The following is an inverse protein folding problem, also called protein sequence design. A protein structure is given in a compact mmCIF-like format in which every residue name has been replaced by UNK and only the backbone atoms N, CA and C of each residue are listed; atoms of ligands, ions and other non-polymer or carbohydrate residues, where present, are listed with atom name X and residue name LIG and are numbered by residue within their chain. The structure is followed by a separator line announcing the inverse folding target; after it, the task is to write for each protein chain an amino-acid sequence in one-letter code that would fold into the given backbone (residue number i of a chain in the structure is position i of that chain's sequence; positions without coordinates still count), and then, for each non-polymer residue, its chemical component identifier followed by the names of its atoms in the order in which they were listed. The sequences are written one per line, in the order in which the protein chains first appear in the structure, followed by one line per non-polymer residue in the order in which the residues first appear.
data_IF_539827622280
#
_entry.id   IF_539827622280
#
_cell.length_a   1.000
_cell.length_b   1.000
_cell.length_c   1.000
_cell.angle_alpha   90.00
_cell.angle_beta   90.00
_cell.angle_gamma   90.00
#
_symmetry.space_group_name_H-M   'P 1'
#
loop_
_entity.id
_entity.type
_entity.pdbx_description
1 polymer ?
#
# COMPACT_ATOMS: atom_id res chain seq x y z
N UNK A 1 17.11 18.02 12.98
CA UNK A 1 17.05 16.37 12.12
C UNK A 1 18.45 15.96 11.45
N UNK A 2 19.61 17.10 11.12
CA UNK A 2 20.94 17.10 10.82
C UNK A 2 21.69 15.78 11.29
N UNK A 3 21.79 15.53 12.71
CA UNK A 3 22.31 14.56 13.88
C UNK A 3 21.72 13.52 14.15
N UNK A 4 20.26 12.79 13.85
CA UNK A 4 19.78 11.89 14.84
C UNK A 4 20.13 10.75 14.27
N UNK A 5 19.74 9.71 15.31
CA UNK A 5 20.30 8.14 14.52
C UNK A 5 19.16 7.86 14.26
N UNK A 6 19.64 6.72 13.21
CA UNK A 6 18.59 6.44 11.87
C UNK A 6 17.85 5.30 12.27
N UNK A 7 17.08 5.04 11.98
CA UNK A 7 16.09 3.54 12.66
C UNK A 7 16.02 2.76 11.34
N UNK A 8 15.46 1.54 11.62
CA UNK A 8 15.72 0.30 10.04
C UNK A 8 13.90 0.41 10.17
N UNK A 9 13.12 0.78 10.27
CA UNK A 9 11.74 0.76 10.31
C UNK A 9 10.92 2.32 10.05
N UNK A 10 10.14 2.69 9.50
CA UNK A 10 9.15 4.30 9.61
C UNK A 10 8.34 3.93 10.78
N UNK A 11 7.93 3.02 11.05
CA UNK A 11 6.76 2.90 12.11
C UNK A 11 7.53 1.50 12.92
N UNK A 12 6.53 1.65 14.62
CA UNK A 12 6.68 0.68 15.23
C UNK A 12 5.17 -0.35 15.26
N UNK A 13 5.82 -1.06 15.27
CA UNK A 13 4.17 -2.04 15.76
C UNK A 13 3.62 -2.00 17.20
N UNK A 14 4.34 -1.83 17.95
CA UNK A 14 3.50 -1.68 19.17
C UNK A 14 2.79 -0.56 19.90
N UNK A 15 3.51 0.63 19.13
CA UNK A 15 2.09 1.81 19.53
C UNK A 15 1.47 1.83 18.25
N UNK A 16 0.32 1.47 18.41
CA UNK A 16 -0.74 1.63 17.33
C UNK A 16 -1.06 2.95 17.66
N UNK A 17 -0.86 4.17 16.79
CA UNK A 17 -1.40 5.98 17.06
C UNK A 17 -3.33 5.77 17.50
N UNK A 18 -3.82 6.33 18.33
CA UNK A 18 -4.94 6.70 18.42
C UNK A 18 -5.19 8.73 18.81
N UNK A 19 -6.27 8.30 18.57
CA UNK A 19 -6.52 10.02 18.87
C UNK A 19 -6.13 11.05 19.92
N UNK A 20 -5.11 10.44 20.98
CA UNK A 20 -4.51 10.71 21.96
C UNK A 20 -5.28 11.61 22.39
N UNK A 21 -6.42 11.57 23.31
CA UNK A 21 -7.08 12.93 23.84
C UNK A 21 -6.70 13.40 24.67
N UNK A 22 -5.77 12.90 25.50
CA UNK A 22 -5.41 13.16 26.69
C UNK A 22 -3.69 14.06 26.51
N UNK A 23 -3.21 13.83 24.87
CA UNK A 23 -2.15 14.42 24.52
C UNK A 23 -1.63 15.41 25.10
N UNK A 24 -0.31 15.65 25.19
CA UNK A 24 -0.06 17.71 25.01
C UNK A 24 -0.22 17.49 23.71
N UNK A 25 -0.88 18.75 23.14
CA UNK A 25 -0.77 19.53 21.50
C UNK A 25 0.41 19.67 20.85
N UNK A 26 0.50 19.53 19.69
CA UNK A 26 1.67 19.93 19.44
C UNK A 26 0.64 21.05 17.89
N UNK A 27 1.86 21.97 17.53
CA UNK A 27 1.71 23.14 16.53
C UNK A 27 1.03 21.92 15.61
N UNK A 28 -0.04 22.40 14.93
CA UNK A 28 -1.25 22.03 14.05
C UNK A 28 -0.38 22.34 12.86
N UNK A 29 0.17 23.35 12.37
CA UNK A 29 0.52 24.14 10.91
C UNK A 29 2.21 23.46 10.96
N UNK A 30 2.93 23.35 12.00
CA UNK A 30 4.01 23.01 11.56
C UNK A 30 4.19 20.98 11.39
N UNK A 31 2.92 20.76 11.94
CA UNK A 31 2.53 19.07 11.76
C UNK A 31 2.27 18.87 10.26
N UNK A 32 1.37 19.75 9.92
CA UNK A 32 0.90 20.17 8.96
C UNK A 32 2.17 19.78 7.47
N UNK A 33 2.68 20.64 7.31
CA UNK A 33 4.25 20.80 6.74
C UNK A 33 4.79 19.82 6.52
N UNK A 34 5.04 19.02 7.77
CA UNK A 34 5.75 18.23 7.75
C UNK A 34 5.31 17.03 7.02
N UNK A 35 3.87 16.85 7.64
CA UNK A 35 3.59 15.74 6.49
C UNK A 35 2.79 16.16 5.59
N UNK A 36 2.72 17.30 4.75
CA UNK A 36 3.24 17.37 3.32
C UNK A 36 4.68 17.31 2.18
N UNK A 37 5.68 17.62 3.36
CA UNK A 37 6.90 17.21 2.40
C UNK A 37 7.32 15.49 2.43
N UNK A 38 6.35 14.82 3.46
CA UNK A 38 6.43 13.33 3.43
C UNK A 38 5.53 12.64 1.80
N UNK A 39 4.46 13.50 2.31
CA UNK A 39 3.42 13.57 1.04
C UNK A 39 3.94 13.44 -0.16
N UNK A 40 4.70 14.38 -0.15
CA UNK A 40 5.46 14.45 -1.73
C UNK A 40 6.42 13.52 -2.03
N UNK A 41 7.30 12.98 -1.15
CA UNK A 41 8.75 11.82 -1.40
C UNK A 41 7.80 10.22 -1.48
N UNK A 42 6.38 10.20 -0.83
CA UNK A 42 5.87 9.30 -0.96
C UNK A 42 5.75 8.98 -2.67
N UNK A 43 5.57 9.91 -3.82
CA UNK A 43 6.05 9.30 -5.15
C UNK A 43 6.76 8.55 -5.35
N UNK A 44 8.22 8.42 -5.26
CA UNK A 44 9.00 7.62 -4.85
C UNK A 44 9.56 6.87 -3.97
N UNK A 45 8.79 7.07 -2.41
CA UNK A 45 9.44 6.60 -1.52
C UNK A 45 8.30 5.47 -0.99
N UNK A 46 8.07 4.51 -1.62
CA UNK A 46 6.99 3.27 -0.94
C UNK A 46 6.94 3.40 -0.22
N UNK A 47 8.18 2.57 0.79
CA UNK A 47 8.39 1.88 1.60
C UNK A 47 7.82 3.03 3.21
N UNK A 48 7.85 4.10 2.80
CA UNK A 48 7.38 5.56 4.23
C UNK A 48 5.59 5.64 3.66
N UNK A 49 5.00 5.05 2.93
CA UNK A 49 3.84 5.47 2.50
C UNK A 49 2.43 5.36 3.34
N UNK A 50 2.61 4.05 3.96
CA UNK A 50 1.74 3.45 5.18
C UNK A 50 1.95 4.52 5.99
N UNK A 51 2.92 4.45 7.16
CA UNK A 51 3.26 5.40 7.77
C UNK A 51 3.07 6.67 7.85
N UNK A 52 3.30 7.52 6.65
CA UNK A 52 2.75 8.35 6.32
C UNK A 52 1.29 8.77 6.44
N UNK A 53 0.76 8.26 5.68
CA UNK A 53 -0.63 8.15 5.31
C UNK A 53 -1.24 7.94 7.03
N UNK A 54 -0.97 6.97 7.54
CA UNK A 54 -1.53 6.82 9.16
C UNK A 54 -1.26 8.39 10.32
N UNK A 55 -0.10 8.47 9.73
CA UNK A 55 0.71 9.90 10.61
C UNK A 55 -0.36 10.97 10.30
N UNK A 56 -1.01 11.18 8.73
CA UNK A 56 -1.90 12.17 8.35
C UNK A 56 -3.41 12.47 8.79
N UNK A 57 -3.55 11.35 9.42
CA UNK A 57 -5.43 10.90 9.88
C UNK A 57 -5.21 12.31 11.37
N UNK A 58 -4.09 12.72 11.89
CA UNK A 58 -4.18 13.02 13.10
C UNK A 58 -3.97 14.74 12.47
N UNK A 59 -3.73 15.12 11.48
CA UNK A 59 -3.42 16.81 10.97
C UNK A 59 -4.23 17.26 11.72
N UNK A 60 -5.72 17.07 12.03
CA UNK A 60 -6.42 18.32 12.75
C UNK A 60 -6.22 18.55 13.94
N UNK A 61 -5.94 17.82 14.32
CA UNK A 61 -5.14 18.05 16.32
C UNK A 61 -4.61 16.65 16.35
N UNK A 62 -3.26 17.27 15.84
CA UNK A 62 -1.63 16.08 16.54
C UNK A 62 -0.92 16.39 17.70
N UNK A 63 -1.11 15.59 18.45
CA UNK A 63 0.03 15.35 20.00
C UNK A 63 1.14 15.26 19.70
N UNK A 64 1.98 15.03 20.75
CA UNK A 64 3.46 14.90 21.09
C UNK A 64 3.72 13.07 20.72
N UNK A 65 2.70 12.28 21.37
CA UNK A 65 3.02 10.90 20.33
C UNK A 65 2.59 10.70 18.59
N UNK A 66 2.05 11.23 17.92
CA UNK A 66 1.78 11.87 16.92
C UNK A 66 3.05 12.53 15.91
N UNK A 67 3.39 13.17 16.88
CA UNK A 67 4.51 14.22 16.67
C UNK A 67 6.16 12.89 16.50
N UNK A 68 6.12 12.39 17.75
CA UNK A 68 7.07 11.13 17.96
C UNK A 68 7.18 10.16 16.81
N UNK A 69 6.29 9.32 16.12
CA UNK A 69 5.88 9.14 14.91
C UNK A 69 6.26 9.33 14.00
N UNK A 70 6.26 10.84 13.47
CA UNK A 70 6.76 11.95 12.58
C UNK A 70 7.89 11.84 11.99
N UNK A 71 8.36 12.31 13.21
CA UNK A 71 10.33 11.97 13.37
C UNK A 71 10.92 10.89 13.31
N UNK A 72 10.05 9.65 13.35
CA UNK A 72 10.38 8.44 13.00
C UNK A 72 11.23 8.22 12.00
N UNK A 73 9.64 8.71 10.88
CA UNK A 73 9.51 8.69 9.55
C UNK A 73 10.76 9.35 9.09
N UNK A 74 11.19 10.53 9.73
CA UNK A 74 12.32 11.65 9.10
C UNK A 74 13.78 10.87 9.25
N UNK A 75 13.88 10.15 10.69
CA UNK A 75 15.23 9.47 10.65
C UNK A 75 15.45 8.29 10.31
N UNK A 76 14.42 7.57 9.97
CA UNK A 76 14.82 6.31 8.65
C UNK A 76 14.72 6.84 7.55
N UNK A 77 14.21 7.77 6.89
CA UNK A 77 14.46 8.65 6.01
C UNK A 77 16.19 8.67 5.64
N UNK A 78 16.58 9.55 7.03
CA UNK A 78 17.94 9.87 6.72
C UNK A 78 18.92 8.57 6.73
N UNK A 79 18.50 7.49 7.07
CA UNK A 79 19.22 6.13 6.98
C UNK A 79 19.14 5.50 5.75
N UNK A 80 18.40 5.98 5.09
CA UNK A 80 17.92 5.67 3.62
C UNK A 80 18.05 6.65 2.89
N UNK A 81 18.64 7.77 2.17
CA UNK A 81 18.73 8.76 1.54
C UNK A 81 19.49 7.97 0.33
N UNK A 82 19.94 7.32 -0.28
CA UNK A 82 19.93 6.21 -0.81
C UNK A 82 19.37 5.26 -1.17
N UNK A 83 18.18 5.03 -0.78
CA UNK A 83 17.24 4.59 -0.76
C UNK A 83 16.58 4.93 -2.04
N UNK A 84 16.15 4.06 -3.63
CA UNK A 84 15.29 4.15 -4.35
C UNK A 84 14.64 2.93 -5.08
N UNK A 85 14.12 3.37 -6.05
CA UNK A 85 13.44 2.33 -7.41
C UNK A 85 14.53 2.13 -8.12
N UNK A 86 14.72 1.15 -8.32
CA UNK A 86 15.68 0.77 -10.23
C UNK A 86 14.08 -0.11 -10.74
N UNK A 87 14.65 0.53 -12.26
CA UNK A 87 13.81 0.01 -13.04
C UNK A 87 14.83 -0.52 -14.14
N UNK A 88 15.09 -2.15 -14.23
CA UNK A 88 15.95 -2.34 -15.35
C UNK A 88 15.20 -2.23 -16.98
N UNK A 89 16.52 -2.07 -18.16
CA UNK A 89 16.04 -1.88 -19.13
C UNK A 89 15.43 -3.68 -19.67
N UNK A 90 14.44 -3.55 -19.97
CA UNK A 90 13.14 -5.05 -20.50
C UNK A 90 12.47 -4.90 -21.68
N UNK A 91 12.14 -5.82 -21.95
CA UNK A 91 11.20 -5.91 -23.20
C UNK A 91 9.54 -6.17 -22.75
N UNK A 92 9.47 -7.25 -21.64
CA UNK A 92 8.39 -7.52 -21.15
C UNK A 92 7.39 -6.30 -20.42
N UNK A 93 5.57 -6.80 -20.98
CA UNK A 93 5.01 -5.18 -20.46
C UNK A 93 4.11 -6.57 -19.82
N UNK A 94 3.62 -6.74 -18.83
CA UNK A 94 2.34 -7.69 -17.95
C UNK A 94 2.04 -7.04 -16.60
N UNK A 95 0.88 -6.38 -17.02
CA UNK A 95 0.48 -5.95 -16.28
C UNK A 95 -0.23 -7.00 -15.15
N UNK A 96 0.23 -7.12 -13.73
CA UNK A 96 -0.11 -7.30 -12.55
C UNK A 96 -0.50 -6.85 -11.38
N UNK A 97 -1.60 -7.04 -10.01
CA UNK A 97 -1.88 -6.25 -9.52
C UNK A 97 -1.99 -6.98 -8.07
N UNK A 98 -1.52 -6.54 -7.04
CA UNK A 98 -1.57 -7.26 -5.58
C UNK A 98 -2.74 -6.42 -4.92
N UNK A 99 -3.12 -6.92 -3.89
CA UNK A 99 -4.46 -6.26 -2.45
C UNK A 99 -4.13 -7.19 -1.60
N UNK A 100 -4.17 -6.48 -0.37
CA UNK A 100 -4.17 -7.26 1.11
C UNK A 100 -4.96 -5.62 1.64
N UNK A 101 -5.69 -5.95 3.09
CA UNK A 101 -6.10 -5.39 3.91
C UNK A 101 -5.69 -5.63 5.09
N UNK A 102 -5.82 -4.38 6.09
CA UNK A 102 -5.76 -4.84 7.59
C UNK A 102 -6.71 -4.54 8.11
N UNK A 103 -7.51 -5.27 8.83
CA UNK A 103 -9.01 -5.14 8.90
C UNK A 103 -8.75 -4.60 10.76
N UNK A 104 -9.53 -3.81 10.61
CA UNK A 104 -9.70 -3.21 11.91
C UNK A 104 -8.78 -2.47 12.47
N UNK A 105 -7.75 -2.20 11.61
CA UNK A 105 -6.68 -1.58 12.04
C UNK A 105 -6.20 -0.81 12.21
N UNK A 106 -7.74 0.60 12.16
CA UNK A 106 -7.42 1.83 12.99
C UNK A 106 -8.24 1.63 14.23
N UNK A 107 -7.58 2.38 15.78
CA UNK A 107 -8.06 2.02 17.22
C UNK A 107 -9.30 2.45 17.12
N UNK A 108 -9.17 3.80 16.62
CA UNK A 108 -10.33 5.07 16.84
C UNK A 108 -11.86 4.84 16.03
N UNK A 109 -11.67 4.07 14.89
CA UNK A 109 -12.77 3.99 13.75
C UNK A 109 -13.48 2.07 13.97
N UNK A 110 -12.40 1.78 14.08
CA UNK A 110 -12.09 0.07 13.26
C UNK A 110 -12.22 -0.63 12.08
N UNK A 111 -11.88 1.19 11.46
CA UNK A 111 -12.19 0.79 9.69
C UNK A 111 -10.73 -0.05 9.17
N UNK A 112 -10.74 -0.42 8.50
CA UNK A 112 -9.71 -1.40 7.65
C UNK A 112 -8.72 -0.35 6.69
N UNK A 113 -7.38 -0.71 6.72
CA UNK A 113 -6.53 -0.22 5.71
C UNK A 113 -6.17 -1.21 4.95
N UNK A 114 -6.84 -0.29 3.14
CA UNK A 114 -6.67 -1.02 1.99
C UNK A 114 -5.09 -0.55 1.80
N UNK A 115 -4.23 -2.20 1.28
CA UNK A 115 -2.79 -1.58 0.31
C UNK A 115 -3.24 -2.09 -1.09
N UNK A 116 -2.18 -1.57 -2.24
CA UNK A 116 -2.50 -2.03 -2.90
C UNK A 116 -1.04 -1.48 -3.69
N UNK A 117 -0.55 -2.86 -4.76
CA UNK A 117 0.82 -2.78 -5.31
C UNK A 117 0.43 -2.97 -7.04
N UNK A 118 0.81 -2.38 -7.82
CA UNK A 118 0.51 -2.58 -9.35
C UNK A 118 1.97 -2.76 -9.91
N UNK A 119 2.01 -3.58 -10.85
CA UNK A 119 3.13 -3.71 -11.56
C UNK A 119 3.06 -3.60 -13.24
N UNK A 120 4.22 -3.71 -14.04
CA UNK A 120 4.21 -3.93 -15.54
C UNK A 120 5.29 -4.68 -15.16
N UNK A 121 5.54 -6.15 -15.41
CA UNK A 121 5.75 -7.08 -15.18
C UNK A 121 6.79 -6.89 -13.75
N UNK A 122 8.04 -6.55 -13.65
CA UNK A 122 8.72 -6.64 -12.38
C UNK A 122 8.99 -5.49 -11.85
N UNK A 123 8.53 -4.25 -12.77
CA UNK A 123 8.28 -2.71 -12.04
C UNK A 123 7.37 -2.54 -11.73
N UNK A 124 7.27 -2.15 -9.80
CA UNK A 124 5.98 -1.68 -9.42
C UNK A 124 6.17 -0.03 -10.03
N UNK A 125 4.86 0.39 -10.83
CA UNK A 125 4.54 1.54 -10.71
C UNK A 125 3.34 2.19 -10.29
N UNK A 126 2.21 1.50 -9.59
CA UNK A 126 1.67 2.37 -8.60
C UNK A 126 1.49 1.68 -7.43
N UNK A 127 1.36 2.22 -6.37
CA UNK A 127 0.92 1.72 -5.34
C UNK A 127 0.00 2.59 -3.90
N UNK A 128 -0.83 2.28 -3.23
CA UNK A 128 -1.47 2.59 -2.20
C UNK A 128 -1.56 2.54 -0.92
N UNK A 129 -2.08 2.91 -0.35
CA UNK A 129 -2.73 2.80 1.40
C UNK A 129 -3.47 3.58 1.85
N UNK A 130 -4.72 3.20 1.61
CA UNK A 130 -5.71 3.89 2.30
C UNK A 130 -6.59 3.28 2.98
N UNK A 131 -7.02 4.27 4.07
CA UNK A 131 -7.75 4.03 4.94
C UNK A 131 -9.90 3.68 4.34
N UNK A 132 -10.02 2.07 4.64
CA UNK A 132 -11.54 2.08 3.83
C UNK A 132 -12.51 2.91 4.49
N UNK A 133 -13.78 3.36 3.61
CA UNK A 133 -14.76 4.54 3.74
C UNK A 133 -15.89 3.60 5.04
N UNK A 134 -16.22 2.21 4.11
CA UNK A 134 -16.53 1.65 5.03
C UNK A 134 -16.26 0.68 6.42
N UNK A 135 -17.04 0.48 6.82
CA UNK A 135 -16.18 -0.45 7.77
C UNK A 135 -16.63 -1.64 7.63
N UNK A 136 -15.93 -2.65 7.34
CA UNK A 136 -15.67 -4.18 7.17
C UNK A 136 -16.34 -4.59 8.34
N UNK A 137 -17.68 -5.72 8.43
CA UNK A 137 -17.74 -6.60 9.26
C UNK A 137 -17.13 -8.07 9.44
N UNK A 138 -15.84 -7.98 8.59
CA UNK A 138 -15.15 -9.24 8.63
C UNK A 138 -13.64 -8.91 8.06
N UNK A 139 -12.79 -9.31 7.65
CA UNK A 139 -11.70 -9.74 7.24
C UNK A 139 -11.66 -9.82 5.62
N UNK A 140 -12.91 -10.79 5.82
CA UNK A 140 -13.18 -11.12 4.27
C UNK A 140 -13.90 -9.83 3.58
N UNK A 141 -14.55 -9.39 4.10
CA UNK A 141 -14.74 -8.37 3.56
C UNK A 141 -14.00 -7.26 3.73
N UNK A 142 -13.25 -6.57 4.42
CA UNK A 142 -12.08 -6.02 4.05
C UNK A 142 -11.16 -6.05 3.23
N UNK A 143 -10.54 -7.70 2.68
CA UNK A 143 -10.14 -7.61 1.68
C UNK A 143 -10.69 -8.07 0.47
N UNK A 144 -11.66 -7.70 0.80
CA UNK A 144 -12.75 -7.67 -0.92
C UNK A 144 -13.16 -5.81 -1.27
N UNK A 145 -13.18 -5.54 -0.29
CA UNK A 145 -13.15 -3.95 -0.41
C UNK A 145 -11.96 -3.53 -0.93
N UNK A 146 -10.67 -4.20 -0.07
CA UNK A 146 -9.19 -3.95 -0.80
C UNK A 146 -8.68 -4.24 -2.41
N UNK A 147 -10.04 -5.72 -2.42
CA UNK A 147 -9.58 -6.26 -4.11
C UNK A 147 -10.05 -5.24 -4.52
N UNK A 148 -11.33 -4.75 -4.63
CA UNK A 148 -12.32 -3.74 -5.29
C UNK A 148 -11.65 -2.81 -5.73
N UNK A 149 -10.59 -1.93 -4.59
CA UNK A 149 -10.04 -1.22 -5.14
C UNK A 149 -9.16 -0.88 -6.09
N UNK A 150 -7.92 -2.13 -6.06
CA UNK A 150 -6.52 -2.67 -6.48
C UNK A 150 -7.56 -3.27 -8.14
N UNK A 151 -8.96 -3.84 -8.55
CA UNK A 151 -9.62 -4.14 -9.60
C UNK A 151 -9.58 -2.60 -10.61
N UNK A 152 -10.12 -1.48 -9.32
CA UNK A 152 -10.91 -0.23 -10.36
C UNK A 152 -9.33 0.41 -11.06
N UNK A 153 -8.31 0.20 -9.67
CA UNK A 153 -6.59 0.97 -10.63
C UNK A 153 -6.23 -0.02 -11.63
N UNK A 154 -6.30 -1.34 -11.50
CA UNK A 154 -5.74 -2.28 -12.85
C UNK A 154 -6.73 -2.11 -13.85
N UNK A 155 -7.82 -1.67 -13.82
CA UNK A 155 -8.81 -1.53 -14.99
C UNK A 155 -8.55 0.09 -15.69
N UNK A 156 -8.03 1.37 -14.95
CA UNK A 156 -7.80 2.59 -15.22
C UNK A 156 -5.89 2.27 -16.15
N UNK A 157 -5.97 1.81 -15.36
CA UNK A 157 -4.08 1.70 -15.99
C UNK A 157 -3.96 0.80 -17.48
N UNK A 158 -4.97 -0.41 -17.48
CA UNK A 158 -5.54 -1.20 -18.44
C UNK A 158 -5.88 -0.20 -19.61
N UNK A 159 -7.19 0.56 -19.53
CA UNK A 159 -7.42 1.58 -20.55
C UNK A 159 -6.63 2.47 -21.09
N UNK A 160 -5.27 3.09 -20.08
CA UNK A 160 -4.71 3.98 -20.61
C UNK A 160 -3.30 3.25 -21.69
N UNK A 161 -3.81 1.91 -21.32
CA UNK A 161 -2.27 1.15 -21.67
C UNK A 161 -2.43 1.14 -22.93
N UNK A 162 -4.05 0.55 -23.36
CA UNK A 162 -4.64 0.54 -24.75
C UNK A 162 -4.68 1.68 -25.39
N UNK A 163 -4.65 2.21 -24.69
CA UNK A 163 -4.32 3.82 -25.63
C UNK A 163 -2.92 4.32 -26.67
N UNK A 164 -2.40 3.68 -25.33
CA UNK A 164 -1.02 2.97 -26.26
C UNK A 164 -0.41 2.11 -26.89
N UNK A 165 -1.52 1.51 -27.63
CA UNK A 165 -1.65 0.07 -28.34
C UNK A 165 -1.16 -1.13 -27.56
N UNK A 166 -1.13 -0.97 -26.46
CA UNK A 166 -0.88 -2.32 -25.38
C UNK A 166 -2.17 -2.76 -25.28
N UNK A 167 -2.52 -4.16 -25.42
CA UNK A 167 -3.49 -4.98 -25.01
C UNK A 167 -3.51 -6.15 -24.23
N UNK A 168 -4.09 -5.56 -22.99
CA UNK A 168 -4.37 -6.90 -22.14
C UNK A 168 -5.45 -7.46 -22.08
N UNK A 169 -5.52 -8.75 -21.33
CA UNK A 169 -6.48 -9.28 -21.52
C UNK A 169 -6.33 -10.72 -19.83
N UNK A 170 -6.81 -10.96 -19.26
CA UNK A 170 -6.59 -12.02 -18.07
C UNK A 170 -6.07 -11.42 -17.23
N UNK A 171 -5.95 -10.12 -16.76
CA UNK A 171 -4.64 -9.23 -16.21
C UNK A 171 -4.25 -10.29 -14.86
N UNK A 172 -3.68 -10.30 -13.90
CA UNK A 172 -3.46 -11.21 -12.34
C UNK A 172 -3.92 -10.28 -11.53
N UNK A 173 -4.77 -10.92 -10.46
CA UNK A 173 -4.78 -9.74 -9.39
C UNK A 173 -4.50 -10.98 -8.12
N UNK A 174 -3.60 -10.82 -7.17
CA UNK A 174 -2.96 -11.25 -6.46
C UNK A 174 -3.51 -11.07 -4.65
N UNK A 175 -4.44 -11.67 -4.53
CA UNK A 175 -4.77 -11.92 -2.78
C UNK A 175 -4.81 -12.55 -1.90
N UNK A 176 -4.75 -12.56 -0.68
CA UNK A 176 -4.23 -13.65 0.17
C UNK A 176 -5.55 -14.34 0.94
N UNK A 177 -6.93 -13.72 0.42
CA UNK A 177 -8.09 -14.31 0.80
C UNK A 177 -8.64 -15.33 0.42
N UNK A 178 -8.46 -16.56 -0.02
CA UNK A 178 -9.17 -17.26 -0.11
C UNK A 178 -10.83 -16.61 0.20
N UNK A 179 -11.07 -16.51 0.95
CA UNK A 179 -12.88 -15.95 1.14
C UNK A 179 -13.11 -14.91 0.49
N UNK A 180 -12.51 -13.77 -0.19
CA UNK A 180 -12.62 -12.55 -0.83
C UNK A 180 -12.80 -13.59 -1.96
N UNK A 181 -11.31 -13.49 -2.70
CA UNK A 181 -11.76 -14.92 -3.90
C UNK A 181 -13.08 -15.68 -4.43
N UNK A 182 -13.47 -16.27 -2.93
CA UNK A 182 -14.65 -16.86 -3.60
C UNK A 182 -15.94 -16.02 -3.60
N UNK A 183 -16.11 -15.30 -2.73
CA UNK A 183 -16.95 -14.11 -3.20
C UNK A 183 -17.40 -13.51 -4.11
N UNK A 184 -15.62 -13.30 -5.03
CA UNK A 184 -15.97 -12.33 -6.51
C UNK A 184 -16.17 -13.31 -7.18
N UNK A 185 -16.13 -14.61 -7.31
CA UNK A 185 -16.50 -15.77 -7.91
C UNK A 185 -18.10 -16.63 -7.86
N UNK A 186 -18.40 -16.46 -6.52
CA UNK A 186 -19.53 -17.19 -6.08
C UNK A 186 -21.09 -16.19 -5.99
N UNK A 187 -22.29 -16.43 -6.14
CA UNK A 187 -23.54 -15.60 -5.74
C UNK A 187 -24.05 -16.18 -4.54
N UNK A 188 -23.65 -16.50 -3.78
CA UNK A 188 -24.28 -16.72 -2.50
C UNK A 188 -24.41 -15.44 -2.14
N UNK A 189 -25.38 -14.80 -1.48
CA UNK A 189 -26.06 -13.73 -1.12
C UNK A 189 -25.65 -13.98 0.36
N UNK A 190 -24.74 -13.91 1.10
CA UNK A 190 -24.64 -13.13 2.43
C UNK A 190 -25.90 -12.24 2.21
N UNK A 191 -27.07 -12.33 2.86
CA UNK A 191 -27.45 -11.33 3.34
C UNK A 191 -27.20 -9.74 4.17
N UNK A 192 -26.28 -9.87 4.93
CA UNK A 192 -25.03 -9.24 5.26
C UNK A 192 -24.45 -8.16 4.42
N UNK A 193 -24.17 -8.25 3.19
CA UNK A 193 -23.53 -7.35 2.62
C UNK A 193 -23.83 -6.31 1.58
N UNK A 194 -24.86 -5.78 2.09
CA UNK A 194 -25.74 -4.54 1.29
C UNK A 194 -24.70 -3.62 1.12
N UNK A 195 -24.12 -3.18 2.10
CA UNK A 195 -23.10 -2.14 2.23
C UNK A 195 -21.76 -1.89 1.07
N UNK A 196 -21.72 -3.36 0.42
CA UNK A 196 -20.59 -3.56 -0.79
C UNK A 196 -21.08 -3.52 -1.61
N UNK A 197 -22.59 -4.13 -1.89
CA UNK A 197 -23.08 -4.98 -3.20
C UNK A 197 -22.89 -4.31 -4.74
N UNK A 198 -22.51 -3.17 -4.30
CA UNK A 198 -22.07 -2.14 -5.67
C UNK A 198 -20.71 -3.02 -6.51
N UNK A 199 -19.66 -2.63 -5.12
CA UNK A 199 -18.66 -3.29 -5.68
C UNK A 199 -18.57 -4.27 -5.71
N UNK A 200 -19.47 -5.58 -5.30
CA UNK A 200 -19.45 -6.95 -5.53
C UNK A 200 -20.41 -7.23 -7.44
N UNK A 201 -21.21 -6.36 -7.75
CA UNK A 201 -21.74 -6.05 -9.32
C UNK A 201 -20.92 -5.68 -9.97
N UNK A 202 -19.85 -4.62 -9.80
CA UNK A 202 -19.01 -4.31 -10.46
C UNK A 202 -17.50 -5.20 -10.54
N UNK A 203 -17.14 -6.16 -9.96
CA UNK A 203 -15.76 -6.61 -10.32
C UNK A 203 -16.49 -7.94 -10.93
N UNK A 204 -17.80 -8.58 -10.65
CA UNK A 204 -18.44 -9.64 -11.09
C UNK A 204 -18.63 -9.88 -12.33
N UNK A 205 -18.96 -8.65 -12.86
CA UNK A 205 -19.20 -8.01 -14.71
C UNK A 205 -17.94 -8.00 -15.26
N UNK A 206 -16.88 -8.02 -14.85
CA UNK A 206 -15.78 -7.85 -15.54
C UNK A 206 -14.88 -8.86 -15.41
N UNK A 207 -14.92 -10.12 -14.20
CA UNK A 207 -14.79 -11.12 -14.33
C UNK A 207 -14.87 -11.77 -14.98
N UNK A 208 -16.63 -11.96 -15.16
CA UNK A 208 -17.27 -12.45 -16.33
C UNK A 208 -16.80 -12.54 -17.69
N UNK A 209 -16.81 -11.28 -18.12
CA UNK A 209 -15.95 -10.51 -19.51
C UNK A 209 -14.62 -11.26 -19.53
N UNK A 210 -13.61 -11.83 -18.84
CA UNK A 210 -12.59 -12.40 -18.59
C UNK A 210 -11.48 -11.54 -18.51
N UNK A 211 -11.74 -10.29 -18.28
CA UNK A 211 -10.35 -9.02 -18.40
C UNK A 211 -9.36 -9.09 -17.00
N UNK A 212 -9.80 -10.05 -16.20
CA UNK A 212 -8.68 -9.91 -15.22
C UNK A 212 -8.89 -11.10 -14.19
N UNK A 213 -8.13 -11.82 -14.23
CA UNK A 213 -8.13 -13.23 -13.02
C UNK A 213 -7.57 -13.02 -11.47
N UNK A 214 -8.43 -13.52 -10.81
CA UNK A 214 -8.29 -13.12 -8.93
C UNK A 214 -7.34 -14.89 -9.12
N UNK A 215 -6.17 -14.46 -8.29
CA UNK A 215 -5.05 -15.64 -7.51
C UNK A 215 -5.02 -15.12 -5.92
N UNK A 216 -5.27 -16.48 -5.78
CA UNK A 216 -4.32 -16.35 -4.31
C UNK A 216 -2.90 -16.36 -4.02
N UNK A 217 -2.67 -15.71 -3.23
CA UNK A 217 -1.17 -15.49 -2.89
C UNK A 217 -1.04 -15.89 -1.64
N UNK A 218 -0.37 -17.08 -0.90
CA UNK A 218 0.52 -16.73 0.50
C UNK A 218 0.78 -15.56 1.01
N UNK A 219 0.43 -15.26 2.48
CA UNK A 219 0.85 -13.89 2.76
C UNK A 219 2.46 -13.75 2.90
N UNK A 220 2.98 -14.60 2.51
CA UNK A 220 4.70 -14.81 2.62
C UNK A 220 5.64 -13.53 1.74
N UNK A 221 4.01 -14.21 0.59
CA UNK A 221 4.66 -13.55 -0.85
C UNK A 221 3.34 -12.20 -1.21
N UNK A 222 2.21 -11.47 -0.04
CA UNK A 222 1.65 -10.61 -0.23
C UNK A 222 2.67 -9.47 -0.34
N UNK A 223 2.54 -8.79 -1.84
CA UNK A 223 3.68 -7.42 -1.77
C UNK A 223 2.80 -6.47 -1.19
N UNK A 224 1.30 -6.41 -0.87
CA UNK A 224 0.67 -5.05 -0.64
C UNK A 224 0.93 -5.17 1.01
N UNK A 225 1.11 -5.81 1.91
CA UNK A 225 1.49 -6.20 3.55
C UNK A 225 2.03 -4.70 3.57
N UNK A 226 3.15 -4.27 3.05
CA UNK A 226 4.04 -3.55 3.43
C UNK A 226 3.06 -2.04 3.59
N UNK A 227 1.66 -1.68 2.51
CA UNK A 227 1.24 -0.84 2.46
C UNK A 227 -0.07 -0.79 3.64
N UNK A 228 -0.11 -2.05 4.55
CA UNK A 228 -1.70 -2.04 4.87
C UNK A 228 -1.21 -2.17 6.89
N UNK A 229 -0.16 -2.38 7.25
CA UNK A 229 0.35 -2.54 8.49
C UNK A 229 1.80 -1.66 8.80
N UNK A 230 2.21 -1.69 9.83
CA UNK A 230 4.01 -1.65 10.52
C UNK A 230 3.94 -3.77 10.59
N UNK A 231 5.29 -3.39 10.20
CA UNK A 231 6.35 -4.91 10.14
C UNK A 231 7.09 -4.79 10.57
N UNK A 232 7.95 -6.02 11.27
CA UNK A 232 9.07 -6.35 11.46
C UNK A 232 10.37 -6.06 10.67
N UNK A 233 11.12 -5.65 11.45
CA UNK A 233 12.25 -4.78 10.17
C UNK A 233 13.02 -5.69 9.14
N UNK A 234 12.95 -7.41 9.21
CA UNK A 234 13.37 -8.38 8.52
C UNK A 234 12.17 -8.51 7.32
N UNK A 235 11.20 -8.67 7.83
CA UNK A 235 9.87 -8.77 6.64
C UNK A 235 9.46 -6.98 6.15
N UNK A 236 9.96 -5.98 6.60
CA UNK A 236 9.69 -4.50 5.96
C UNK A 236 10.83 -4.92 4.90
N UNK A 237 12.53 -4.86 5.32
CA UNK A 237 13.19 -4.93 4.63
C UNK A 237 13.22 -6.01 3.23
N UNK A 238 12.54 -7.43 3.46
CA UNK A 238 12.46 -8.12 2.34
C UNK A 238 11.33 -7.61 1.55
N UNK A 239 10.18 -6.95 2.10
CA UNK A 239 9.18 -6.45 1.06
C UNK A 239 9.48 -5.22 0.14
N UNK A 240 10.35 -4.28 0.87
CA UNK A 240 11.11 -2.89 0.51
C UNK A 240 12.06 -3.49 -0.51
N UNK A 241 12.93 -4.63 -0.73
CA UNK A 241 13.52 -5.38 -1.73
C UNK A 241 12.56 -5.93 -2.79
N UNK A 242 11.71 -6.58 -2.33
CA UNK A 242 11.15 -7.17 -3.50
C UNK A 242 10.40 -6.70 -3.96
N UNK A 243 9.71 -5.54 -3.79
CA UNK A 243 8.94 -3.64 -4.70
C UNK A 243 9.77 -2.78 -5.34
N UNK A 244 11.29 -3.67 -5.81
CA UNK A 244 12.44 -2.99 -6.45
C UNK A 244 12.76 -1.92 -6.19
N UNK A 245 12.62 -1.52 -4.52
CA UNK A 245 13.81 -0.63 -4.17
C UNK A 245 14.98 -0.83 -3.83
N UNK A 246 15.94 -0.59 -3.95
CA UNK A 246 17.70 -0.77 -3.93
C UNK A 246 18.18 0.14 -3.35
N UNK A 247 19.21 0.17 -2.33
CA UNK A 247 20.73 0.96 -1.93
C UNK A 247 21.37 1.69 -3.07
N UNK A 248 20.96 2.42 -3.72
CA UNK A 248 21.83 3.29 -5.50
C UNK A 248 22.71 4.60 -4.81
N UNK A 249 23.56 3.74 -4.06
CA UNK A 249 24.87 4.54 -3.74
C UNK A 249 25.91 4.71 -4.61
N UNK A 250 26.69 5.82 -5.37
CA UNK A 250 27.28 5.93 -6.43
C UNK A 250 27.85 4.37 -6.76
N UNK A 251 28.41 3.47 -5.92
CA UNK A 251 29.37 2.55 -6.11
C UNK A 251 28.14 1.08 -6.72
N UNK A 252 27.21 1.62 -6.28
CA UNK A 252 26.23 0.53 -6.62
C UNK A 252 25.18 0.50 -8.07
N UNK A 253 25.03 1.89 -7.92
CA UNK A 253 24.90 2.81 -9.23
C UNK A 253 25.10 2.20 -10.48
N UNK A 254 26.73 2.48 -10.34
CA UNK A 254 28.27 2.17 -11.53
C UNK A 254 27.97 0.36 -11.73
N UNK A 255 27.64 -0.53 -10.42
CA UNK A 255 27.47 -2.12 -11.32
C UNK A 255 26.44 -1.99 -11.49
N UNK A 256 24.59 -1.35 -11.36
CA UNK A 256 23.55 -1.55 -11.77
C UNK A 256 23.96 -1.25 -13.18
N UNK A 257 24.52 -0.30 -13.64
CA UNK A 257 24.56 0.57 -15.25
C UNK A 257 25.38 -0.42 -15.82
N UNK A 258 26.29 -1.52 -15.70
CA UNK A 258 27.01 -2.14 -16.24
C UNK A 258 26.42 -3.74 -16.78
N UNK A 259 25.12 -3.82 -15.72
CA UNK A 259 24.60 -5.17 -16.09
C UNK A 259 23.40 -4.89 -17.12
N UNK A 260 22.93 -3.69 -17.25
CA UNK A 260 21.96 -3.27 -18.57
C UNK A 260 21.81 -3.47 -19.38
#
# INVERSE_FOLDING_TARGET
MESCDPVGTPMEIKDKLDQDQNGSPVDATKYRSMIGALMYLTSSRLDIVHATCLCARYRAKPTEKHLKELKRIFRYLQGTVNTGLWYTKDSGFELTGFSDADYAGCKDTFKSTSGGAQFLREKLVSWSSKKQDCMAMSTAEAEYVSLSACYTQVLWMRTQLMDYGFHFNKIPIYCDSKSAIAISCNLVQHSRTKHIAVRYHFIKEHLEKGTIELYFVKTDYQLADLFTKALLVDRFNYLVRRLGMCNLSPPKLDRLAKSQ
#
